data_IF_038460550959
#
_entry.id   IF_038460550959
#
_cell.length_a   1.000
_cell.length_b   1.000
_cell.length_c   1.000
_cell.angle_alpha   90.00
_cell.angle_beta   90.00
_cell.angle_gamma   90.00
#
_symmetry.space_group_name_H-M   'P 1'
#
loop_
_entity.id
_entity.type
_entity.pdbx_description
1 polymer ?
#
# COMPACT_ATOMS: atom_id res chain seq x y z
N UNK A 1 3.92 23.19 -21.17
CA UNK A 1 3.63 22.07 -20.59
C UNK A 1 4.22 21.72 -18.83
N UNK A 2 5.42 21.51 -18.71
CA UNK A 2 6.01 21.39 -17.52
C UNK A 2 5.65 22.43 -16.73
N UNK A 3 6.02 23.96 -17.28
CA UNK A 3 5.66 25.07 -16.29
C UNK A 3 4.57 25.83 -16.35
N UNK A 4 3.49 25.46 -17.15
CA UNK A 4 1.96 25.16 -16.77
C UNK A 4 1.42 24.25 -15.74
N UNK A 5 2.03 23.13 -15.86
CA UNK A 5 1.96 22.21 -14.72
C UNK A 5 2.17 22.90 -13.29
N UNK A 6 3.17 23.30 -13.04
CA UNK A 6 3.46 24.31 -11.42
C UNK A 6 3.09 25.34 -11.27
N UNK A 7 2.16 26.18 -12.48
CA UNK A 7 1.18 27.33 -12.09
C UNK A 7 -0.02 26.49 -11.86
N UNK A 8 -0.43 25.29 -12.45
CA UNK A 8 -2.11 24.60 -11.96
C UNK A 8 -1.83 24.45 -10.82
N UNK A 9 -0.52 23.45 -10.10
CA UNK A 9 -0.08 22.90 -8.98
C UNK A 9 -0.48 23.85 -7.40
N UNK A 10 -0.48 25.11 -8.15
CA UNK A 10 -0.95 26.30 -6.89
C UNK A 10 -2.86 26.46 -6.91
N UNK A 11 -3.44 25.86 -7.73
CA UNK A 11 -5.09 26.12 -7.79
C UNK A 11 -5.64 25.31 -7.40
N UNK A 12 -6.16 24.92 -6.30
CA UNK A 12 -6.92 24.86 -5.90
C UNK A 12 -8.27 23.42 -6.24
N UNK A 13 -8.72 23.81 -7.43
CA UNK A 13 -9.42 23.25 -8.03
C UNK A 13 -8.47 22.07 -8.78
N UNK A 14 -7.06 22.45 -9.05
CA UNK A 14 -5.97 21.50 -9.92
C UNK A 14 -5.54 20.19 -8.85
N UNK A 15 -5.86 20.94 -7.79
CA UNK A 15 -5.46 20.09 -6.29
C UNK A 15 -6.55 19.33 -5.91
N UNK A 16 -7.64 19.73 -5.84
CA UNK A 16 -8.83 19.00 -5.17
C UNK A 16 -9.23 17.75 -6.71
N UNK A 17 -8.88 18.29 -8.24
CA UNK A 17 -9.03 17.30 -9.05
C UNK A 17 -7.91 15.95 -8.75
N UNK A 18 -6.64 15.95 -8.65
CA UNK A 18 -5.74 15.16 -8.22
C UNK A 18 -6.00 14.37 -6.62
N UNK A 19 -6.70 15.07 -5.97
CA UNK A 19 -7.42 14.09 -4.41
C UNK A 19 -8.28 13.40 -5.49
N UNK A 20 -9.48 13.84 -5.94
CA UNK A 20 -10.48 12.80 -6.50
C UNK A 20 -9.93 11.61 -7.30
N UNK A 21 -9.05 12.40 -8.28
CA UNK A 21 -8.85 10.94 -8.74
C UNK A 21 -7.68 10.00 -8.08
N UNK A 22 -6.70 10.35 -7.12
CA UNK A 22 -6.33 9.11 -6.55
C UNK A 22 -7.30 8.44 -5.32
N UNK A 23 -8.10 9.16 -5.07
CA UNK A 23 -9.47 8.71 -4.23
C UNK A 23 -10.02 7.65 -4.89
N UNK A 24 -10.75 8.09 -6.21
CA UNK A 24 -11.37 7.23 -7.32
C UNK A 24 -10.76 5.83 -7.36
N UNK A 25 -9.91 6.23 -7.63
CA UNK A 25 -8.45 5.49 -8.45
C UNK A 25 -8.11 4.42 -7.58
N UNK A 26 -7.21 4.77 -6.62
CA UNK A 26 -6.34 4.17 -5.65
C UNK A 26 -6.95 3.95 -4.46
N UNK A 27 -7.29 4.93 -3.74
CA UNK A 27 -7.53 5.06 -2.04
C UNK A 27 -8.84 4.48 -1.78
N UNK A 28 -9.99 4.90 -2.53
CA UNK A 28 -11.22 4.15 -2.15
C UNK A 28 -11.23 2.75 -2.74
N UNK A 29 -10.69 2.06 -3.72
CA UNK A 29 -10.81 0.69 -3.82
C UNK A 29 -9.96 0.08 -3.22
N UNK A 30 -8.47 0.63 -2.70
CA UNK A 30 -8.29 -0.46 -1.84
C UNK A 30 -8.85 -0.59 -0.09
N UNK A 31 -9.46 0.87 0.34
CA UNK A 31 -9.58 0.82 1.83
C UNK A 31 -11.03 -0.33 1.82
N UNK A 32 -11.98 0.00 0.79
CA UNK A 32 -12.77 -0.85 0.48
C UNK A 32 -12.79 -2.30 0.36
N UNK A 33 -11.59 -2.97 -0.42
CA UNK A 33 -10.83 -4.37 -0.54
C UNK A 33 -10.94 -4.61 1.29
N UNK A 34 -9.47 -3.29 1.38
CA UNK A 34 -9.50 -4.03 3.07
C UNK A 34 -10.01 -4.29 4.54
N UNK A 35 -11.29 -3.54 4.00
CA UNK A 35 -12.77 -3.82 4.77
C UNK A 35 -13.43 -5.01 4.18
N UNK A 36 -13.18 -5.29 3.44
CA UNK A 36 -13.73 -6.99 2.79
C UNK A 36 -12.72 -7.87 3.24
N UNK A 37 -11.74 -7.31 3.21
CA UNK A 37 -10.40 -8.89 3.96
C UNK A 37 -10.93 -8.57 5.46
N UNK A 38 -11.15 -8.00 6.26
CA UNK A 38 -11.26 -7.42 7.71
C UNK A 38 -10.20 -6.83 8.09
N UNK A 39 -8.92 -6.23 7.34
CA UNK A 39 -7.94 -5.69 8.08
C UNK A 39 -8.16 -4.69 8.36
N UNK A 40 -7.25 -4.20 9.47
CA UNK A 40 -7.06 -2.95 10.32
C UNK A 40 -6.14 -1.61 9.48
N UNK A 41 -6.11 -0.58 10.00
CA UNK A 41 -5.43 0.31 9.46
C UNK A 41 -4.40 -0.20 8.28
N UNK A 42 -3.26 -0.48 9.34
CA UNK A 42 -2.11 -1.07 8.53
C UNK A 42 -2.15 -2.01 7.51
N UNK A 43 -3.10 -2.72 7.43
CA UNK A 43 -3.79 -3.93 6.22
C UNK A 43 -3.97 -2.63 5.29
N UNK A 44 -5.16 -1.83 5.45
CA UNK A 44 -5.68 -0.74 4.53
C UNK A 44 -4.42 -0.31 4.01
N UNK A 45 -3.59 0.06 4.54
CA UNK A 45 -2.63 1.48 3.81
C UNK A 45 -1.28 0.07 3.11
N UNK A 46 -1.24 -1.69 3.37
CA UNK A 46 -0.79 -1.87 2.69
C UNK A 46 -0.89 -2.02 1.36
N UNK A 47 -2.59 -1.93 1.08
CA UNK A 47 -2.95 -2.57 0.07
C UNK A 47 -3.23 -1.16 -0.65
N UNK A 48 -3.36 0.30 0.09
CA UNK A 48 -3.42 1.65 -0.93
C UNK A 48 -1.94 1.68 -1.20
N UNK A 49 -0.73 1.24 -0.54
CA UNK A 49 0.49 1.89 -0.93
C UNK A 49 0.57 0.47 -2.12
N UNK A 50 0.20 -0.70 -2.34
CA UNK A 50 0.35 -1.88 -3.29
C UNK A 50 -0.33 -1.09 -4.68
N UNK A 51 -1.60 -1.20 -4.39
CA UNK A 51 -2.00 -0.29 -5.97
C UNK A 51 -1.62 0.83 -6.28
N UNK A 52 -1.17 1.79 -5.46
CA UNK A 52 -0.38 3.17 -5.82
C UNK A 52 1.13 2.26 -6.74
N UNK A 53 1.43 1.90 -6.06
CA UNK A 53 3.00 1.40 -7.30
C UNK A 53 2.45 0.20 -8.61
N UNK A 54 1.76 -0.08 -8.36
CA UNK A 54 0.85 -2.02 -9.07
C UNK A 54 -0.03 -1.44 -10.46
N UNK A 55 -0.78 -0.52 -9.92
CA UNK A 55 -1.97 -0.72 -10.40
C UNK A 55 -3.35 -1.14 -10.43
N UNK A 56 -4.23 -1.25 -10.69
CA UNK A 56 -5.30 -2.85 -10.57
C UNK A 56 -5.74 -3.18 -11.85
N UNK A 57 -4.73 -3.32 -12.56
CA UNK A 57 -4.89 -3.92 -14.16
C UNK A 57 -4.95 -5.16 -14.57
N UNK A 58 -4.56 -5.49 -15.76
CA UNK A 58 -4.75 -7.48 -15.71
C UNK A 58 -3.35 -8.02 -15.40
N UNK A 59 -2.48 -7.29 -15.26
CA UNK A 59 -0.93 -7.39 -14.66
C UNK A 59 -0.68 -8.47 -14.18
N UNK A 60 -0.31 -9.76 -14.00
CA UNK A 60 0.38 -10.51 -12.96
C UNK A 60 1.33 -9.79 -11.81
N UNK A 61 1.21 -8.47 -11.77
CA UNK A 61 2.22 -7.99 -10.60
C UNK A 61 0.77 -6.89 -9.85
N UNK A 62 -0.17 -6.73 -11.10
CA UNK A 62 -1.40 -5.75 -10.54
C UNK A 62 -1.80 -6.06 -8.76
N UNK A 63 -2.33 -4.87 -8.20
CA UNK A 63 -2.85 -4.93 -6.66
C UNK A 63 -3.75 -6.13 -6.95
N UNK A 64 -4.98 -6.61 -7.43
CA UNK A 64 -5.57 -7.68 -7.31
C UNK A 64 -5.19 -9.09 -7.76
N UNK A 65 -3.84 -9.30 -8.71
CA UNK A 65 -3.08 -10.41 -8.64
C UNK A 65 -1.91 -11.22 -7.41
N UNK A 66 -1.32 -9.79 -6.85
CA UNK A 66 -0.73 -9.70 -5.98
C UNK A 66 -1.79 -10.16 -4.85
N UNK A 67 -2.74 -9.72 -4.19
CA UNK A 67 -3.98 -10.50 -3.20
C UNK A 67 -4.47 -11.83 -3.63
N UNK A 68 -4.46 -12.02 -5.26
CA UNK A 68 -4.85 -13.55 -5.12
C UNK A 68 -3.58 -14.47 -4.65
N UNK A 69 -2.29 -14.26 -4.89
CA UNK A 69 -1.26 -14.34 -4.79
C UNK A 69 -1.01 -15.11 -3.03
N UNK A 70 -1.27 -13.76 -2.39
CA UNK A 70 -1.83 -13.88 -1.01
C UNK A 70 -2.47 -15.55 -0.28
N UNK A 71 -3.84 -15.30 -0.63
CA UNK A 71 -4.58 -15.97 -0.68
C UNK A 71 -4.47 -18.02 -0.93
N UNK A 72 -3.60 -17.29 -1.94
CA UNK A 72 -2.73 -18.59 -1.82
C UNK A 72 -1.84 -19.46 -1.03
N UNK A 73 -1.50 -18.64 0.01
CA UNK A 73 -1.03 -18.56 1.21
C UNK A 73 -1.24 -18.86 2.61
N UNK A 74 -2.39 -17.71 2.94
CA UNK A 74 -2.66 -16.74 3.73
C UNK A 74 -4.56 -16.91 3.89
N UNK A 75 -5.80 -17.00 4.82
CA UNK A 75 -6.68 -16.42 4.81
C UNK A 75 -6.41 -14.93 5.11
N UNK A 76 -7.55 -13.84 5.09
CA UNK A 76 -8.21 -12.81 5.59
C UNK A 76 -8.28 -12.84 7.08
N UNK A 77 -8.33 -12.13 7.82
CA UNK A 77 -9.63 -11.94 8.73
C UNK A 77 -10.95 -12.56 8.52
N UNK A 78 -11.26 -11.48 7.78
CA UNK A 78 -13.13 -12.20 6.96
C UNK A 78 -13.18 -13.65 6.39
N UNK A 79 -12.06 -14.34 6.72
CA UNK A 79 -12.40 -15.72 6.33
C UNK A 79 -11.80 -16.77 7.51
N UNK A 80 -11.49 -15.93 8.57
CA UNK A 80 -11.27 -16.18 10.14
C UNK A 80 -9.96 -16.91 10.53
N UNK A 81 -9.09 -15.82 9.46
CA UNK A 81 -7.33 -15.98 9.20
C UNK A 81 -6.80 -15.33 10.33
N UNK A 82 -5.85 -15.66 11.15
CA UNK A 82 -4.97 -14.16 12.02
C UNK A 82 -4.41 -13.21 10.81
N UNK A 83 -4.83 -12.08 11.30
CA UNK A 83 -4.28 -10.79 10.78
C UNK A 83 -2.77 -10.64 10.54
N UNK A 84 -2.11 -10.89 11.31
CA UNK A 84 -0.47 -10.84 11.18
C UNK A 84 0.03 -11.76 10.12
N UNK A 85 -0.60 -13.10 10.04
CA UNK A 85 -0.44 -13.89 8.75
C UNK A 85 -0.66 -13.49 7.33
N UNK A 86 -1.90 -13.12 7.86
CA UNK A 86 -2.17 -12.58 6.42
C UNK A 86 -1.61 -11.41 5.92
N UNK A 87 -1.07 -10.13 6.82
CA UNK A 87 -0.28 -9.19 6.24
C UNK A 87 1.10 -9.91 6.06
N UNK A 88 1.59 -10.58 6.63
CA UNK A 88 2.80 -11.12 5.92
C UNK A 88 2.38 -12.00 4.70
N UNK A 89 1.98 -12.64 4.53
CA UNK A 89 1.21 -13.31 3.22
C UNK A 89 1.43 -12.02 1.91
N UNK A 90 0.86 -11.35 2.38
CA UNK A 90 0.63 -10.14 1.71
C UNK A 90 1.76 -9.57 1.08
N UNK A 91 2.38 -9.02 1.75
CA UNK A 91 3.61 -8.08 2.18
C UNK A 91 4.78 -9.00 1.22
N UNK A 92 5.06 -10.39 1.41
CA UNK A 92 5.72 -11.14 0.12
C UNK A 92 5.53 -11.53 -0.92
N UNK A 93 4.20 -11.36 -0.75
CA UNK A 93 3.61 -11.36 -2.39
C UNK A 93 3.91 -10.24 -3.37
N UNK A 94 3.90 -9.05 -2.07
CA UNK A 94 4.07 -8.01 -2.64
C UNK A 94 5.65 -7.70 -3.33
N UNK A 95 6.62 -8.14 -2.56
CA UNK A 95 8.14 -7.84 -2.24
C UNK A 95 8.15 -8.92 -3.90
N UNK A 96 7.73 -10.19 -3.78
CA UNK A 96 7.92 -10.71 -4.94
C UNK A 96 7.43 -9.98 -6.68
N UNK A 97 6.42 -9.20 -6.12
CA UNK A 97 5.99 -8.39 -7.60
C UNK A 97 6.83 -7.23 -7.79
N UNK A 98 7.60 -6.71 -6.23
CA UNK A 98 8.34 -5.61 -6.77
C UNK A 98 10.14 -6.04 -7.46
N UNK A 99 9.87 -6.64 -7.27
CA UNK A 99 11.45 -8.05 -7.62
C UNK A 99 11.56 -8.10 -9.00
N UNK A 100 10.04 -7.92 -9.60
CA UNK A 100 10.05 -8.64 -11.41
C UNK A 100 10.13 -7.24 -12.05
N UNK A 101 9.69 -6.13 -11.40
CA UNK A 101 10.19 -5.05 -12.32
C UNK A 101 11.11 -4.29 -12.24
N UNK A 102 12.15 -3.75 -13.27
CA UNK A 102 13.62 -3.53 -12.47
C UNK A 102 13.48 -2.23 -12.33
N UNK A 103 12.61 -1.50 -12.49
CA UNK A 103 12.33 0.14 -11.47
C UNK A 103 12.43 -0.03 -10.43
N UNK A 104 11.98 -1.46 -9.47
CA UNK A 104 11.14 -1.40 -8.28
C UNK A 104 11.51 -2.37 -7.32
N UNK A 105 13.56 -2.73 -7.81
CA UNK A 105 13.98 -3.69 -6.89
C UNK A 105 14.08 -3.21 -5.01
N UNK A 106 14.21 -1.86 -5.37
CA UNK A 106 14.45 -1.54 -3.38
C UNK A 106 13.19 -1.87 -2.40
N UNK A 107 12.78 -2.82 -1.94
CA UNK A 107 11.34 -3.34 -1.21
C UNK A 107 11.77 -2.41 0.17
N UNK A 108 12.67 -1.31 0.52
CA UNK A 108 12.47 -0.75 2.17
C UNK A 108 11.52 -0.11 2.52
N UNK A 109 10.24 0.31 1.54
CA UNK A 109 9.25 0.72 1.79
C UNK A 109 8.33 -0.49 2.19
N UNK A 110 8.58 -1.54 2.21
CA UNK A 110 7.61 -2.75 2.74
C UNK A 110 8.60 -3.20 4.00
N UNK A 111 9.86 -3.27 3.89
CA UNK A 111 10.67 -4.38 4.82
C UNK A 111 10.90 -3.42 5.89
N UNK A 112 11.68 -1.78 6.04
CA UNK A 112 11.95 -1.18 6.67
C UNK A 112 11.04 -0.03 7.19
N UNK A 113 9.60 -0.05 6.85
CA UNK A 113 8.31 0.58 6.86
C UNK A 113 7.11 -0.37 7.50
N UNK A 114 5.94 -0.52 6.27
CA UNK A 114 5.52 -1.83 6.71
C UNK A 114 5.22 -2.89 7.70
N UNK A 115 6.58 -3.81 7.21
CA UNK A 115 7.12 -4.82 8.42
C UNK A 115 7.37 -4.23 9.64
N UNK A 116 7.93 -2.88 9.80
CA UNK A 116 8.46 -2.67 11.44
C UNK A 116 7.06 -2.61 11.84
N UNK A 117 5.92 -1.99 11.74
CA UNK A 117 4.90 -1.64 12.43
C UNK A 117 4.10 -2.73 12.48
N UNK A 118 3.76 -3.92 11.61
CA UNK A 118 3.57 -5.10 11.60
C UNK A 118 4.11 -5.88 12.80
N UNK A 119 5.50 -5.83 12.82
CA UNK A 119 6.25 -6.42 14.30
C UNK A 119 6.27 -6.04 15.37
N UNK A 120 6.23 -4.66 15.53
CA UNK A 120 5.37 -3.99 16.80
C UNK A 120 4.10 -4.13 17.10
N UNK A 121 3.18 -4.70 16.41
CA UNK A 121 1.58 -5.18 16.51
C UNK A 121 1.23 -4.07 16.46
N UNK A 122 1.45 -3.15 15.51
CA UNK A 122 0.83 -1.76 15.10
C UNK A 122 -0.18 -1.49 13.97
N UNK A 123 -0.95 -2.28 14.01
CA UNK A 123 -2.61 -2.25 13.19
C UNK A 123 -3.21 -1.49 12.78
N UNK A 124 -3.59 -0.95 13.67
CA UNK A 124 -4.71 0.35 14.02
C UNK A 124 -3.42 1.94 13.25
N UNK A 125 -2.14 1.75 13.16
CA UNK A 125 -1.26 2.63 12.48
C UNK A 125 -1.19 4.45 13.15
N UNK A 126 -0.93 3.86 14.69
CA UNK A 126 -1.63 4.59 15.44
C UNK A 126 0.21 5.86 15.47
N UNK A 127 0.14 6.90 15.88
CA UNK A 127 1.30 7.55 15.92
C UNK A 127 1.78 7.26 17.76
N UNK A 128 3.40 7.26 17.79
CA UNK A 128 4.61 7.82 16.73
C UNK A 128 4.33 6.79 15.62
N UNK A 129 4.75 7.01 14.76
CA UNK A 129 5.07 5.78 13.54
C UNK A 129 6.97 6.76 13.19
N UNK A 130 7.41 5.48 13.21
CA UNK A 130 8.92 5.74 12.88
C UNK A 130 9.97 4.74 11.64
N UNK A 131 9.93 4.99 10.62
CA UNK A 131 10.75 4.54 9.80
C UNK A 131 11.59 4.95 8.53
N UNK A 132 11.95 3.93 7.88
CA UNK A 132 13.21 4.43 6.94
C UNK A 132 12.61 3.54 5.50
N UNK A 133 12.94 4.52 4.28
CA UNK A 133 12.70 4.38 2.76
C UNK A 133 14.11 4.29 2.66
N UNK A 134 14.48 3.85 1.39
CA UNK A 134 15.43 4.41 0.33
C UNK A 134 17.10 4.91 1.38
N UNK A 135 17.00 4.16 2.61
CA UNK A 135 17.88 4.39 3.80
C UNK A 135 17.71 5.74 4.86
N UNK A 136 16.64 6.57 4.33
CA UNK A 136 16.53 7.86 5.02
C UNK A 136 15.08 7.50 6.01
N UNK A 137 15.54 8.41 7.22
CA UNK A 137 14.55 8.20 8.56
C UNK A 137 13.37 9.10 8.39
N UNK A 138 12.29 8.89 8.88
CA UNK A 138 10.73 9.26 9.00
C UNK A 138 10.27 9.24 9.83
N UNK A 139 9.69 10.72 10.99
CA UNK A 139 8.78 10.20 11.86
C UNK A 139 7.30 10.73 11.95
N UNK A 140 6.48 10.50 12.23
CA UNK A 140 5.04 11.27 12.27
C UNK A 140 5.02 10.95 13.96
N UNK A 141 4.44 12.36 14.61
CA UNK A 141 4.19 11.97 16.09
C UNK A 141 2.85 12.18 16.05
#
# INVERSE_FOLDING_TARGET
YTKDWKTAAKDSAFKAAQESERDRVYFNPAVKQGKADGVRALGQFAYYDAIVVHGDGGDKTSFSNIRKRALGKAKPPSQGGDEKTWLNAFMDARVWAMKQEAAHEDVSRIETAQRVWLKAGNFDLKTPLKWKVYGDSYTIN
#
